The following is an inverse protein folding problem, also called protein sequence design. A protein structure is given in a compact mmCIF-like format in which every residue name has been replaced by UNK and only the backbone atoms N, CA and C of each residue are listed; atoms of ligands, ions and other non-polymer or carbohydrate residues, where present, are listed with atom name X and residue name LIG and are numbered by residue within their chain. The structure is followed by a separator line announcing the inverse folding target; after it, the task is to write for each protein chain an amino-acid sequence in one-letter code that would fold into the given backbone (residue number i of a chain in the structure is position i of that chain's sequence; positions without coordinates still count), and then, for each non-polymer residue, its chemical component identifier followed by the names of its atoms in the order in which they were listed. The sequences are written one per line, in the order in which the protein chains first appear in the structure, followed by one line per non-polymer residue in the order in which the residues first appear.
data_IF_451759017421
#
_entry.id   IF_451759017421
#
_cell.length_a   1.000
_cell.length_b   1.000
_cell.length_c   1.000
_cell.angle_alpha   90.00
_cell.angle_beta   90.00
_cell.angle_gamma   90.00
#
_symmetry.space_group_name_H-M   'P 1'
#
loop_
_entity.id
_entity.type
_entity.pdbx_description
1 polymer ?
#
# COMPACT_ATOMS: atom_id res chain seq x y z
N UNK A 1 -0.24 -25.32 -83.22
CA UNK A 1 0.37 -26.32 -83.17
C UNK A 1 0.42 -27.70 -82.74
N UNK A 2 -0.19 -28.49 -82.72
CA UNK A 2 -0.20 -29.61 -81.91
C UNK A 2 0.98 -30.53 -82.18
N UNK A 3 1.27 -31.05 -80.89
CA UNK A 3 2.19 -32.07 -80.82
C UNK A 3 1.59 -33.72 -81.13
N UNK A 4 1.86 -33.84 -82.50
CA UNK A 4 1.62 -34.99 -83.78
C UNK A 4 2.81 -35.76 -83.58
N UNK A 5 3.28 -36.15 -82.50
CA UNK A 5 4.22 -37.59 -83.35
C UNK A 5 5.44 -37.92 -81.82
N UNK A 6 4.46 -38.51 -81.16
CA UNK A 6 4.98 -39.27 -79.97
C UNK A 6 4.56 -41.18 -80.06
N UNK A 7 5.98 -41.75 -80.96
CA UNK A 7 5.82 -43.04 -80.72
C UNK A 7 5.15 -43.66 -79.54
N UNK A 8 4.99 -45.10 -79.69
CA UNK A 8 3.66 -45.58 -78.48
C UNK A 8 4.85 -45.75 -76.98
N UNK A 9 5.91 -46.28 -77.39
CA UNK A 9 6.82 -46.29 -76.38
C UNK A 9 6.69 -44.88 -75.43
N UNK A 10 7.00 -44.27 -76.41
CA UNK A 10 7.32 -42.48 -75.44
C UNK A 10 6.43 -42.24 -74.23
N UNK A 11 4.90 -42.65 -75.01
CA UNK A 11 3.70 -42.18 -74.40
C UNK A 11 3.43 -43.31 -73.17
N UNK A 12 3.67 -44.30 -73.47
CA UNK A 12 4.00 -45.08 -71.46
C UNK A 12 4.85 -44.61 -70.80
N UNK A 13 5.71 -44.52 -71.16
CA UNK A 13 6.79 -43.64 -70.21
C UNK A 13 6.19 -42.38 -69.58
N UNK A 14 5.91 -42.13 -70.87
CA UNK A 14 5.13 -40.47 -69.85
C UNK A 14 4.15 -40.62 -68.81
N UNK A 15 3.00 -41.73 -69.35
CA UNK A 15 2.21 -42.17 -68.48
C UNK A 15 2.64 -42.39 -67.18
N UNK A 16 3.37 -43.24 -66.88
CA UNK A 16 4.07 -43.56 -65.66
C UNK A 16 5.35 -42.52 -64.87
N UNK A 17 5.46 -41.89 -65.71
CA UNK A 17 6.07 -40.38 -65.24
C UNK A 17 5.14 -39.29 -65.12
N UNK A 18 3.66 -39.60 -65.39
CA UNK A 18 2.91 -38.28 -64.50
C UNK A 18 2.21 -38.77 -63.40
N UNK A 19 2.21 -40.22 -63.49
CA UNK A 19 1.75 -40.95 -62.38
C UNK A 19 2.73 -40.41 -61.24
N UNK A 20 3.35 -41.11 -61.16
CA UNK A 20 5.24 -40.57 -60.22
C UNK A 20 5.48 -39.67 -59.62
N UNK A 21 4.84 -38.72 -60.99
CA UNK A 21 4.47 -36.59 -60.36
C UNK A 21 3.89 -36.53 -59.77
N UNK A 22 2.56 -37.32 -60.12
CA UNK A 22 1.22 -36.90 -58.96
C UNK A 22 1.16 -37.06 -57.66
N UNK A 23 2.07 -39.11 -57.73
CA UNK A 23 2.52 -39.12 -56.14
C UNK A 23 3.40 -38.60 -55.50
N UNK A 24 4.22 -37.88 -56.02
CA UNK A 24 5.27 -37.13 -55.76
C UNK A 24 4.59 -35.60 -55.27
N UNK A 25 4.00 -35.15 -56.00
CA UNK A 25 3.20 -33.95 -55.56
C UNK A 25 2.08 -34.25 -53.81
N UNK A 26 1.35 -35.72 -54.28
CA UNK A 26 0.35 -35.80 -52.92
C UNK A 26 0.90 -35.77 -51.90
N UNK A 27 1.86 -36.92 -51.96
CA UNK A 27 3.24 -36.99 -50.54
C UNK A 27 3.85 -35.52 -50.25
N UNK A 28 4.10 -34.57 -50.65
CA UNK A 28 4.73 -33.83 -50.70
C UNK A 28 3.47 -32.44 -49.75
N UNK A 29 2.02 -32.63 -50.18
CA UNK A 29 1.44 -31.85 -49.97
C UNK A 29 0.71 -32.31 -48.82
N UNK A 30 0.89 -33.75 -48.23
CA UNK A 30 0.57 -34.69 -47.40
C UNK A 30 2.19 -34.19 -45.95
N UNK A 31 3.11 -34.49 -46.22
CA UNK A 31 4.28 -33.88 -45.40
C UNK A 31 3.71 -32.50 -45.01
N UNK A 32 3.57 -31.67 -45.90
CA UNK A 32 3.10 -30.10 -45.95
C UNK A 32 2.23 -29.77 -45.08
N UNK A 33 0.99 -30.42 -44.63
CA UNK A 33 -0.34 -30.67 -44.21
C UNK A 33 -0.15 -31.07 -43.12
N UNK A 34 1.07 -32.02 -42.71
CA UNK A 34 1.19 -33.16 -41.38
C UNK A 34 2.07 -31.97 -40.76
N UNK A 35 2.84 -31.33 -41.27
CA UNK A 35 4.11 -30.35 -40.73
C UNK A 35 3.30 -29.63 -40.17
N UNK A 36 2.73 -29.06 -41.55
CA UNK A 36 1.35 -27.71 -40.22
C UNK A 36 0.58 -28.24 -39.30
N UNK A 37 -0.22 -29.00 -39.47
CA UNK A 37 -0.93 -29.58 -38.45
C UNK A 37 -0.24 -30.20 -36.97
N UNK A 38 0.74 -30.09 -37.36
CA UNK A 38 1.73 -31.07 -35.50
C UNK A 38 2.20 -29.41 -35.58
N UNK A 39 2.71 -28.52 -36.66
CA UNK A 39 3.29 -26.78 -36.11
C UNK A 39 2.53 -26.38 -35.23
N UNK A 40 0.86 -26.76 -35.69
CA UNK A 40 -0.24 -26.00 -35.39
C UNK A 40 -0.38 -26.29 -33.76
N UNK A 41 -0.74 -27.49 -33.79
CA UNK A 41 -1.05 -28.07 -32.33
C UNK A 41 0.32 -27.94 -31.31
N UNK A 42 1.44 -28.47 -31.49
CA UNK A 42 2.37 -27.68 -30.52
C UNK A 42 2.40 -26.23 -30.02
N UNK A 43 2.08 -25.55 -31.09
CA UNK A 43 1.88 -24.19 -31.14
C UNK A 43 0.70 -23.70 -30.10
N UNK A 44 -0.43 -24.30 -30.10
CA UNK A 44 -1.49 -24.39 -29.45
C UNK A 44 -1.23 -25.13 -28.23
N UNK A 45 -0.98 -25.93 -27.29
CA UNK A 45 -0.44 -26.67 -26.46
C UNK A 45 0.70 -25.67 -25.41
N UNK A 46 1.45 -25.20 -26.57
CA UNK A 46 2.21 -24.34 -25.71
C UNK A 46 1.80 -22.81 -25.00
N UNK A 47 0.99 -22.62 -26.32
CA UNK A 47 -0.13 -21.11 -25.74
C UNK A 47 -1.54 -22.17 -24.58
N UNK A 48 -1.07 -23.23 -24.10
CA UNK A 48 -2.10 -23.31 -23.30
C UNK A 48 -4.03 -23.74 -23.51
N UNK A 49 -4.36 -23.41 -24.97
CA UNK A 49 -5.31 -23.44 -25.50
C UNK A 49 -6.44 -24.41 -25.34
N UNK A 50 -6.16 -25.42 -25.31
CA UNK A 50 -6.36 -26.50 -24.53
C UNK A 50 -6.84 -26.55 -23.14
N UNK A 51 -6.20 -25.70 -21.96
CA UNK A 51 -6.32 -26.03 -20.99
C UNK A 51 -7.07 -25.46 -20.68
N UNK A 52 -7.75 -25.99 -19.44
CA UNK A 52 -9.15 -25.31 -18.59
C UNK A 52 -9.19 -24.25 -18.09
N UNK A 53 -9.95 -23.36 -18.20
CA UNK A 53 -9.94 -22.02 -17.72
C UNK A 53 -10.83 -21.91 -16.50
N UNK A 54 -10.82 -21.41 -15.11
CA UNK A 54 -11.76 -21.03 -14.69
C UNK A 54 -11.88 -18.99 -14.36
N UNK A 55 -13.23 -19.10 -14.62
CA UNK A 55 -13.22 -17.19 -14.74
C UNK A 55 -13.55 -16.60 -13.88
N UNK A 56 -13.11 -15.55 -13.32
CA UNK A 56 -13.42 -15.19 -11.66
C UNK A 56 -13.49 -13.84 -12.38
N UNK A 57 -14.09 -12.92 -11.43
CA UNK A 57 -13.55 -11.11 -11.36
C UNK A 57 -13.52 -10.45 -9.78
N UNK A 58 -13.73 -9.42 -10.02
CA UNK A 58 -13.11 -8.73 -8.53
C UNK A 58 -14.03 -7.79 -9.13
N UNK A 59 -14.29 -6.72 -8.18
CA UNK A 59 -14.07 -5.08 -8.51
C UNK A 59 -13.12 -4.44 -8.07
N UNK A 60 -12.57 -2.75 -8.50
CA UNK A 60 -11.70 -2.39 -7.79
C UNK A 60 -12.14 -0.58 -8.37
N UNK A 61 -11.26 0.00 -7.36
CA UNK A 61 -12.06 1.40 -7.46
C UNK A 61 -11.50 2.52 -8.58
N UNK A 62 -10.53 1.85 -9.40
CA UNK A 62 -10.02 2.58 -10.52
C UNK A 62 -9.02 1.53 -11.58
N UNK A 63 -9.38 1.50 -12.67
CA UNK A 63 -8.82 0.67 -14.06
C UNK A 63 -7.32 1.59 -14.28
N UNK A 64 -6.72 2.27 -13.48
CA UNK A 64 -5.54 2.53 -13.62
C UNK A 64 -4.38 1.36 -13.62
N UNK A 65 -3.48 1.69 -15.04
CA UNK A 65 -2.33 0.57 -14.84
C UNK A 65 -3.02 -0.78 -15.63
N UNK A 66 -3.87 -1.14 -16.00
CA UNK A 66 -4.53 -2.43 -16.29
C UNK A 66 -5.06 -2.19 -17.58
N UNK A 67 -4.94 -3.68 -18.25
CA UNK A 67 -5.43 -3.87 -19.94
C UNK A 67 -5.97 -4.96 -19.53
N UNK A 68 -7.11 -5.32 -20.77
CA UNK A 68 -7.18 -6.48 -21.37
C UNK A 68 -6.42 -7.26 -22.05
N UNK A 69 -5.74 -8.21 -21.32
CA UNK A 69 -4.85 -9.41 -21.75
C UNK A 69 -3.55 -9.44 -20.77
N UNK A 70 -3.66 -8.15 -19.77
CA UNK A 70 -2.77 -8.42 -18.67
C UNK A 70 -2.50 -9.49 -18.28
N UNK A 71 -1.36 -9.81 -17.39
CA UNK A 71 -1.14 -11.55 -17.41
C UNK A 71 -1.81 -11.72 -15.56
N UNK A 72 -2.31 -12.50 -14.69
CA UNK A 72 -2.41 -12.38 -13.53
C UNK A 72 -1.68 -13.19 -13.23
N UNK A 73 -0.84 -13.01 -11.78
CA UNK A 73 0.07 -13.45 -10.86
C UNK A 73 -0.33 -14.23 -9.99
N UNK A 74 -0.05 -15.30 -9.75
CA UNK A 74 -0.11 -16.22 -8.67
C UNK A 74 1.25 -16.24 -7.86
N UNK A 75 1.90 -15.95 -6.76
CA UNK A 75 3.03 -16.47 -6.26
C UNK A 75 4.67 -16.42 -7.16
N UNK A 76 4.06 -15.04 -7.80
CA UNK A 76 4.96 -14.76 -9.08
C UNK A 76 4.97 -15.13 -10.18
N UNK A 77 3.91 -16.32 -10.54
CA UNK A 77 4.01 -16.94 -11.79
C UNK A 77 2.92 -16.35 -12.59
N UNK A 78 2.81 -16.63 -13.82
CA UNK A 78 1.85 -16.10 -14.84
C UNK A 78 0.51 -17.60 -14.98
N UNK A 79 -0.27 -16.72 -14.09
CA UNK A 79 -1.20 -18.53 -13.90
C UNK A 79 -2.42 -18.26 -15.15
N UNK A 80 -2.92 -16.87 -15.41
CA UNK A 80 -3.82 -16.41 -16.15
C UNK A 80 -3.88 -15.22 -16.93
N UNK A 81 -4.87 -14.32 -17.39
CA UNK A 81 -5.01 -13.21 -17.99
C UNK A 81 -5.95 -12.53 -17.36
N UNK A 82 -6.29 -11.02 -17.92
CA UNK A 82 -7.59 -10.26 -17.84
C UNK A 82 -8.60 -10.82 -19.03
N UNK A 83 -9.67 -10.64 -18.75
CA UNK A 83 -10.23 -11.09 -20.11
C UNK A 83 -11.22 -9.99 -20.66
N UNK A 84 -12.04 -8.93 -19.66
CA UNK A 84 -12.76 -7.91 -19.48
C UNK A 84 -12.36 -6.75 -18.31
N UNK A 85 -12.62 -5.63 -18.61
CA UNK A 85 -12.11 -4.42 -17.53
C UNK A 85 -13.67 -3.28 -18.04
N UNK A 86 -14.42 -3.04 -17.26
CA UNK A 86 -15.73 -2.41 -17.64
C UNK A 86 -16.24 -1.11 -16.78
N UNK A 87 -15.98 -0.02 -16.66
CA UNK A 87 -16.73 0.86 -15.69
C UNK A 87 -18.37 0.25 -14.97
N UNK A 88 -18.54 0.62 -13.77
CA UNK A 88 -19.88 0.09 -13.29
C UNK A 88 -21.23 1.24 -13.64
N UNK A 89 -21.91 0.93 -13.46
CA UNK A 89 -22.94 2.02 -13.41
C UNK A 89 -22.81 3.29 -12.21
N UNK A 90 -23.29 4.50 -12.49
CA UNK A 90 -23.69 5.27 -11.28
C UNK A 90 -23.57 5.26 -10.02
N UNK A 91 -24.46 4.20 -9.47
CA UNK A 91 -25.37 3.49 -8.63
C UNK A 91 -24.60 2.46 -7.91
N UNK A 92 -23.89 2.11 -8.50
CA UNK A 92 -22.97 0.63 -8.01
C UNK A 92 -22.07 0.99 -7.12
N UNK A 93 -21.71 0.38 -5.39
CA UNK A 93 -20.93 0.20 -4.38
C UNK A 93 -19.59 0.33 -4.92
N UNK A 94 -19.03 -0.50 -6.27
CA UNK A 94 -17.51 -0.38 -6.66
C UNK A 94 -18.07 0.20 -8.18
N UNK A 95 -16.72 1.11 -8.97
CA UNK A 95 -16.77 2.06 -9.60
C UNK A 95 -15.67 0.95 -11.24
N UNK A 96 -15.35 0.03 -11.27
CA UNK A 96 -14.50 -0.48 -12.21
C UNK A 96 -15.01 -2.23 -11.73
N UNK A 97 -15.57 -3.16 -13.06
CA UNK A 97 -15.29 -4.54 -12.37
C UNK A 97 -14.33 -4.93 -13.46
N UNK A 98 -13.49 -5.67 -12.87
CA UNK A 98 -12.70 -6.70 -13.88
C UNK A 98 -12.90 -8.10 -13.61
N UNK A 99 -12.76 -8.51 -14.66
CA UNK A 99 -13.09 -10.15 -15.44
C UNK A 99 -11.75 -11.08 -15.96
N UNK A 100 -11.16 -12.00 -15.20
CA UNK A 100 -9.85 -12.49 -15.08
C UNK A 100 -10.24 -14.04 -15.29
N UNK A 101 -9.36 -15.14 -16.14
CA UNK A 101 -9.25 -16.64 -15.92
C UNK A 101 -7.85 -17.09 -15.65
N UNK A 102 -8.18 -18.07 -14.95
CA UNK A 102 -7.06 -18.86 -14.34
C UNK A 102 -6.59 -19.63 -15.12
N UNK A 103 -5.61 -20.44 -15.27
CA UNK A 103 -5.63 -21.69 -16.03
C UNK A 103 -5.08 -23.26 -15.06
N UNK A 104 -5.69 -23.94 -15.38
CA UNK A 104 -5.31 -25.47 -15.01
C UNK A 104 -3.86 -25.27 -14.81
N UNK A 105 -2.98 -25.58 -13.35
CA UNK A 105 -3.68 -26.32 -12.24
C UNK A 105 -3.83 -24.92 -11.24
N UNK A 106 -3.93 -24.06 -11.76
CA UNK A 106 -3.65 -22.89 -10.50
C UNK A 106 -4.93 -22.61 -10.09
N UNK A 107 -5.86 -22.26 -10.54
CA UNK A 107 -7.44 -22.13 -10.32
C UNK A 107 -7.63 -23.58 -8.61
N UNK A 108 -7.20 -24.16 -8.50
CA UNK A 108 -7.37 -25.19 -7.34
C UNK A 108 -6.54 -24.82 -6.35
N UNK A 109 -5.83 -23.76 -6.53
CA UNK A 109 -4.92 -22.56 -5.15
C UNK A 109 -6.07 -21.67 -4.49
N UNK A 110 -6.73 -21.13 -5.24
CA UNK A 110 -8.02 -20.18 -5.08
C UNK A 110 -9.24 -21.08 -3.85
N UNK A 111 -9.32 -20.58 -2.92
CA UNK A 111 -10.14 -21.02 -2.32
C UNK A 111 -10.96 -19.88 -1.62
N UNK A 112 -12.03 -20.20 -0.91
CA UNK A 112 -12.87 -18.80 -0.09
C UNK A 112 -12.22 -18.47 0.42
N UNK A 113 -11.45 -18.88 1.59
CA UNK A 113 -10.84 -17.84 2.77
C UNK A 113 -9.24 -17.62 2.03
N UNK A 114 -8.66 -16.75 2.31
CA UNK A 114 -7.55 -15.83 2.15
C UNK A 114 -6.67 -15.95 0.63
N UNK A 115 -7.93 -16.20 -0.31
CA UNK A 115 -7.46 -16.06 -1.76
C UNK A 115 -7.97 -14.37 -1.86
N UNK A 116 -7.05 -13.56 -2.14
CA UNK A 116 -7.75 -12.02 -2.63
C UNK A 116 -6.90 -11.67 -3.97
N UNK A 117 -7.65 -10.85 -4.81
CA UNK A 117 -6.70 -10.26 -5.74
C UNK A 117 -5.89 -8.81 -5.23
N UNK A 118 -4.86 -8.77 -5.10
CA UNK A 118 -3.73 -7.82 -4.86
C UNK A 118 -3.39 -7.12 -6.49
N UNK A 119 -3.91 -5.73 -6.52
CA UNK A 119 -3.40 -4.81 -7.69
C UNK A 119 -1.95 -4.27 -6.86
N UNK A 120 -1.23 -4.80 -7.23
CA UNK A 120 -0.60 -3.96 -7.23
C UNK A 120 0.89 -3.68 -8.44
N UNK A 121 1.80 -2.49 -7.97
CA UNK A 121 2.63 -1.71 -9.35
C UNK A 121 3.42 -2.83 -9.76
N UNK A 122 3.89 -2.88 -11.02
CA UNK A 122 4.35 -4.13 -11.83
C UNK A 122 5.51 -3.30 -12.06
N UNK A 123 6.31 -1.93 -12.46
CA UNK A 123 6.82 -1.25 -12.46
C UNK A 123 6.92 0.09 -11.74
N UNK A 124 7.81 1.22 -11.57
CA UNK A 124 7.89 2.31 -11.36
C UNK A 124 7.72 3.21 -12.57
N UNK A 125 7.08 2.55 -13.76
CA UNK A 125 6.34 3.16 -14.56
C UNK A 125 4.48 3.29 -14.83
N UNK A 126 4.05 2.82 -13.65
CA UNK A 126 2.59 3.11 -13.77
C UNK A 126 1.89 2.17 -13.40
N UNK A 127 2.50 0.53 -14.78
CA UNK A 127 1.92 -0.62 -14.96
C UNK A 127 1.61 -1.35 -13.43
N UNK A 128 0.39 -2.02 -13.74
CA UNK A 128 -0.09 -2.63 -12.63
C UNK A 128 -0.26 -4.22 -13.13
N UNK A 129 0.25 -5.16 -12.05
CA UNK A 129 -0.38 -6.41 -12.27
C UNK A 129 -1.71 -6.59 -11.13
N UNK A 130 -2.74 -8.06 -11.26
CA UNK A 130 -3.29 -8.45 -11.16
C UNK A 130 -2.72 -9.93 -9.92
N UNK A 131 -2.05 -9.60 -9.43
CA UNK A 131 -2.02 -11.04 -8.22
C UNK A 131 -3.33 -11.29 -7.69
N UNK A 132 -3.14 -12.72 -7.62
CA UNK A 132 -4.07 -13.57 -6.60
C UNK A 132 -2.88 -14.30 -5.39
N UNK A 133 -3.88 -14.76 -4.15
CA UNK A 133 -3.19 -14.64 -3.25
C UNK A 133 -3.46 -16.72 -3.35
N UNK A 134 -2.67 -17.35 -2.91
CA UNK A 134 -3.04 -19.08 -2.31
C UNK A 134 -4.12 -18.81 -1.44
N UNK A 135 -5.33 -19.21 -1.43
CA UNK A 135 -6.65 -20.14 -0.36
C UNK A 135 -5.67 -20.16 1.03
N UNK A 136 -5.97 -20.01 2.14
CA UNK A 136 -5.73 -20.71 3.47
C UNK A 136 -7.03 -21.25 3.99
N UNK A 137 -7.84 -20.86 3.75
CA UNK A 137 -8.71 -21.90 4.54
C UNK A 137 -10.29 -21.84 3.70
N UNK A 138 -11.42 -22.63 4.01
CA UNK A 138 -12.42 -22.32 3.37
C UNK A 138 -12.41 -23.87 2.23
N UNK A 139 -13.31 -23.72 1.11
CA UNK A 139 -13.63 -24.21 0.42
C UNK A 139 -13.38 -23.58 -1.45
N UNK A 140 -12.65 -25.04 -1.86
CA UNK A 140 -12.06 -24.88 -3.73
C UNK A 140 -13.39 -23.90 -3.91
N UNK A 141 -13.31 -22.70 -5.17
CA UNK A 141 -14.35 -22.22 -5.82
C UNK A 141 -14.80 -22.59 -7.03
N UNK A 142 -14.04 -23.24 -7.08
CA UNK A 142 -15.13 -24.48 -8.60
C UNK A 142 -14.39 -25.30 -8.00
N UNK A 143 -15.33 -26.75 -8.58
CA UNK A 143 -15.62 -28.22 -8.71
C UNK A 143 -15.90 -28.67 -9.83
N UNK A 144 -15.19 -29.96 -10.26
CA UNK A 144 -15.29 -30.85 -11.42
C UNK A 144 -16.46 -31.88 -11.06
N UNK A 145 -17.11 -32.37 -9.85
CA UNK A 145 -17.24 -33.68 -9.92
C UNK A 145 -18.72 -33.19 -9.89
N UNK A 146 -19.74 -34.19 -10.37
CA UNK A 146 -21.23 -34.00 -10.93
C UNK A 146 -21.69 -33.55 -9.33
N UNK A 147 -22.67 -32.60 -9.83
CA UNK A 147 -23.39 -31.83 -8.51
C UNK A 147 -25.03 -32.41 -8.83
N UNK A 148 -25.58 -32.93 -7.38
CA UNK A 148 -26.81 -33.84 -7.54
C UNK A 148 -27.37 -33.39 -6.32
N UNK A 149 -28.61 -32.98 -6.54
CA UNK A 149 -29.80 -32.39 -5.53
C UNK A 149 -30.47 -33.88 -5.55
N UNK A 150 -30.70 -34.25 -4.32
CA UNK A 150 -31.17 -35.37 -3.66
C UNK A 150 -32.03 -35.42 -2.56
N UNK A 151 -32.77 -36.01 -2.30
CA UNK A 151 -33.95 -35.79 -1.20
C UNK A 151 -33.18 -37.20 -0.71
N UNK A 152 -33.20 -36.50 1.38
CA UNK A 152 -33.11 -37.81 2.24
C UNK A 152 -33.12 -39.45 1.66
N UNK A 153 -34.27 -39.56 1.70
CA UNK A 153 -34.78 -40.76 1.37
C UNK A 153 -33.76 -41.68 0.36
N UNK A 154 -33.37 -40.91 -1.22
CA UNK A 154 -32.78 -41.01 -2.32
C UNK A 154 -31.47 -41.32 -1.61
N UNK A 155 -30.76 -40.34 -0.73
CA UNK A 155 -29.63 -40.18 -0.21
C UNK A 155 -28.83 -41.79 0.58
N UNK A 156 -30.06 -41.82 1.04
CA UNK A 156 -29.48 -43.25 2.35
C UNK A 156 -29.68 -44.25 1.69
N UNK A 157 -30.10 -44.49 0.13
CA UNK A 157 -30.13 -45.74 -0.52
C UNK A 157 -28.88 -45.89 -1.57
N UNK A 158 -28.31 -44.63 -1.64
CA UNK A 158 -26.83 -44.39 -1.96
C UNK A 158 -26.10 -45.75 -1.93
N UNK A 159 -24.83 -46.60 -2.89
CA UNK A 159 -24.59 -47.32 -2.91
C UNK A 159 -22.83 -46.32 -1.88
N UNK A 160 -22.07 -46.62 -1.53
CA UNK A 160 -20.86 -46.07 -1.11
C UNK A 160 -21.28 -44.86 -0.50
N UNK A 161 -21.64 -44.17 0.32
CA UNK A 161 -21.31 -42.92 0.67
C UNK A 161 -20.84 -42.28 1.05
N UNK A 162 -19.54 -43.21 1.81
CA UNK A 162 -18.52 -42.26 1.52
C UNK A 162 -17.66 -42.11 0.17
N UNK A 163 -18.47 -41.88 -1.15
CA UNK A 163 -17.89 -41.33 -2.37
C UNK A 163 -18.69 -40.40 -2.40
N UNK A 164 -19.76 -40.07 -1.97
CA UNK A 164 -20.65 -38.64 -1.52
C UNK A 164 -19.84 -37.78 -0.98
N UNK A 165 -19.77 -36.25 -1.05
CA UNK A 165 -19.57 -35.30 0.12
C UNK A 165 -20.78 -34.02 -0.40
N UNK A 166 -21.07 -33.79 0.90
CA UNK A 166 -21.53 -32.34 0.58
C UNK A 166 -21.21 -31.29 -0.70
N UNK A 167 -22.13 -30.82 -0.60
CA UNK A 167 -22.09 -29.61 -1.92
C UNK A 167 -22.66 -28.05 -1.10
N UNK A 168 -22.92 -28.35 0.03
CA UNK A 168 -23.25 -27.19 0.72
C UNK A 168 -22.70 -27.12 2.27
N UNK A 169 -22.46 -26.13 2.96
CA UNK A 169 -22.94 -25.59 4.40
C UNK A 169 -24.84 -26.03 5.23
N UNK A 170 -24.38 -26.50 6.11
CA UNK A 170 -26.17 -26.96 6.61
C UNK A 170 -25.51 -26.10 7.97
N UNK A 171 -26.53 -25.37 8.21
CA UNK A 171 -26.64 -25.03 9.42
C UNK A 171 -27.51 -25.27 10.37
N UNK A 172 -27.68 -25.36 11.61
CA UNK A 172 -29.08 -25.42 12.70
C UNK A 172 -29.88 -24.47 12.89
N UNK A 173 -31.14 -24.87 13.06
CA UNK A 173 -32.45 -24.16 12.90
C UNK A 173 -31.86 -23.30 13.97
N UNK A 174 -31.58 -23.72 14.77
CA UNK A 174 -31.57 -22.28 16.10
C UNK A 174 -30.69 -21.77 16.31
N UNK A 175 -29.70 -22.10 15.70
CA UNK A 175 -28.12 -20.94 15.70
C UNK A 175 -27.28 -20.68 14.71
N UNK A 176 -26.18 -20.20 14.83
CA UNK A 176 -25.23 -19.66 13.85
C UNK A 176 -24.03 -20.67 13.74
N UNK A 177 -23.95 -21.74 14.57
CA UNK A 177 -23.50 -23.02 14.41
C UNK A 177 -23.56 -23.96 13.09
N UNK A 178 -22.60 -24.06 12.65
CA UNK A 178 -22.78 -25.07 10.47
C UNK A 178 -22.36 -26.28 11.65
N UNK A 179 -23.87 -27.07 11.32
CA UNK A 179 -24.02 -28.48 11.35
C UNK A 179 -23.22 -29.45 10.27
N UNK A 180 -23.35 -29.09 9.21
CA UNK A 180 -22.41 -29.95 8.19
C UNK A 180 -21.84 -28.61 7.42
N UNK A 181 -20.54 -28.95 7.53
CA UNK A 181 -19.39 -28.09 6.00
C UNK A 181 -19.47 -29.10 4.82
N UNK A 182 -19.59 -27.97 3.76
CA UNK A 182 -18.90 -28.08 2.91
C UNK A 182 -17.74 -29.72 2.50
N UNK A 183 -17.99 -29.99 1.11
CA UNK A 183 -16.98 -31.21 1.64
C UNK A 183 -16.53 -32.25 2.23
N UNK A 184 -17.62 -32.76 3.36
CA UNK A 184 -17.80 -33.36 4.17
C UNK A 184 -18.53 -34.86 3.54
N UNK A 185 -17.71 -35.62 3.79
CA UNK A 185 -18.19 -37.14 3.32
C UNK A 185 -20.19 -37.26 3.94
N UNK A 186 -20.90 -38.10 3.13
CA UNK A 186 -21.96 -38.79 3.40
C UNK A 186 -22.09 -39.24 4.60
N UNK A 187 -22.45 -39.52 5.75
CA UNK A 187 -23.24 -41.21 6.76
C UNK A 187 -24.58 -41.02 6.65
N UNK A 188 -24.50 -42.02 7.32
CA UNK A 188 -26.23 -42.24 7.94
C UNK A 188 -26.52 -41.40 9.20
N UNK A 189 -25.07 -41.56 9.99
CA UNK A 189 -25.89 -40.45 11.25
C UNK A 189 -25.55 -39.37 10.71
N UNK A 190 -25.39 -38.65 9.83
CA UNK A 190 -25.62 -37.13 9.53
C UNK A 190 -26.61 -36.89 8.51
N UNK A 191 -27.25 -38.36 8.10
CA UNK A 191 -28.33 -37.76 6.87
C UNK A 191 -29.80 -38.01 8.28
N UNK A 192 -29.51 -39.04 9.03
CA UNK A 192 -30.69 -39.08 10.54
C UNK A 192 -30.59 -37.75 11.00
N UNK A 193 -29.36 -37.28 11.24
CA UNK A 193 -29.86 -35.37 12.12
C UNK A 193 -29.86 -34.62 10.91
N UNK A 194 -29.99 -34.65 10.03
CA UNK A 194 -30.14 -33.79 8.91
C UNK A 194 -31.60 -34.02 9.04
N UNK A 195 -32.22 -35.00 9.01
CA UNK A 195 -33.44 -35.53 8.83
C UNK A 195 -34.49 -35.13 10.27
N UNK A 196 -33.56 -34.95 11.43
CA UNK A 196 -34.10 -34.38 12.35
C UNK A 196 -33.91 -32.59 12.58
N UNK A 197 -33.21 -32.09 11.79
CA UNK A 197 -33.29 -31.04 11.61
C UNK A 197 -34.20 -30.55 10.63
N UNK A 198 -35.31 -31.24 10.05
CA UNK A 198 -36.53 -30.92 9.30
C UNK A 198 -36.32 -30.67 7.63
N UNK A 199 -34.44 -31.17 7.11
CA UNK A 199 -34.28 -30.83 6.18
C UNK A 199 -34.67 -31.86 4.34
N UNK A 200 -35.33 -31.64 3.89
CA UNK A 200 -35.67 -32.51 2.94
C UNK A 200 -34.82 -33.32 1.44
N UNK A 201 -34.11 -32.13 1.35
CA UNK A 201 -33.51 -31.77 0.26
C UNK A 201 -31.39 -31.81 0.85
N UNK A 202 -30.78 -32.41 -0.21
CA UNK A 202 -29.57 -32.48 0.17
C UNK A 202 -28.84 -32.11 -1.52
N UNK A 203 -27.68 -31.23 -1.26
CA UNK A 203 -26.87 -30.92 -2.51
C UNK A 203 -25.21 -31.75 -2.04
N UNK A 204 -24.63 -32.46 -3.14
CA UNK A 204 -24.10 -33.91 -3.10
C UNK A 204 -23.01 -33.71 -3.95
N UNK A 205 -22.01 -34.02 -4.05
CA UNK A 205 -20.92 -34.15 -4.50
C UNK A 205 -20.38 -36.00 -5.17
N UNK A 206 -20.58 -36.46 -6.27
CA UNK A 206 -20.05 -38.00 -6.42
C UNK A 206 -18.54 -37.97 -6.91
N UNK A 207 -17.46 -37.87 -5.99
CA UNK A 207 -16.04 -38.26 -6.25
C UNK A 207 -15.97 -39.20 -6.88
N UNK A 208 -16.35 -40.01 -7.11
CA UNK A 208 -15.94 -41.28 -8.80
C UNK A 208 -15.74 -40.76 -9.42
N UNK A 209 -16.73 -39.82 -9.91
CA UNK A 209 -16.30 -39.19 -11.22
C UNK A 209 -15.95 -37.73 -11.39
N UNK A 210 -14.80 -37.25 -12.46
CA UNK A 210 -14.40 -35.89 -12.32
C UNK A 210 -14.35 -35.47 -13.88
N UNK A 211 -15.31 -34.68 -14.10
CA UNK A 211 -15.20 -33.90 -15.43
C UNK A 211 -14.20 -33.34 -15.69
N UNK A 212 -13.98 -32.94 -17.26
CA UNK A 212 -12.47 -32.34 -17.50
C UNK A 212 -13.57 -30.43 -17.52
N UNK A 213 -14.78 -30.26 -17.50
CA UNK A 213 -14.77 -29.05 -17.28
C UNK A 213 -15.47 -29.17 -16.18
N UNK A 214 -15.75 -27.61 -15.69
CA UNK A 214 -16.19 -26.52 -14.10
C UNK A 214 -17.68 -27.22 -14.42
N UNK A 215 -17.74 -27.62 -13.04
CA UNK A 215 -19.11 -28.75 -12.82
C UNK A 215 -20.21 -27.28 -12.23
N UNK A 216 -19.37 -26.88 -11.04
CA UNK A 216 -19.95 -25.94 -9.81
C UNK A 216 -19.28 -24.60 -9.50
N UNK A 217 -19.97 -23.94 -8.76
CA UNK A 217 -19.12 -22.65 -8.21
C UNK A 217 -19.37 -22.74 -7.20
N UNK A 218 -18.57 -22.06 -6.11
CA UNK A 218 -19.01 -21.69 -4.67
C UNK A 218 -20.01 -20.22 -4.95
N UNK A 219 -20.65 -20.22 -3.97
CA UNK A 219 -21.45 -19.39 -3.52
C UNK A 219 -21.31 -18.93 -2.21
N UNK A 220 -21.16 -17.71 -1.67
CA UNK A 220 -20.64 -17.17 0.01
C UNK A 220 -21.78 -17.01 0.48
N UNK A 221 -22.96 -16.17 -0.10
CA UNK A 221 -24.37 -15.71 0.35
C UNK A 221 -25.23 -17.20 0.71
N UNK A 222 -25.41 -18.08 -0.29
CA UNK A 222 -26.28 -19.04 -0.38
C UNK A 222 -25.27 -20.42 1.14
N UNK A 223 -24.01 -20.30 0.97
CA UNK A 223 -23.06 -21.24 1.31
C UNK A 223 -23.44 -22.47 0.87
N UNK A 224 -23.28 -22.53 -0.58
CA UNK A 224 -23.43 -23.91 -1.36
C UNK A 224 -22.59 -23.58 -2.75
N UNK A 225 -22.52 -24.75 -3.18
CA UNK A 225 -22.30 -24.43 -4.26
C UNK A 225 -23.74 -25.20 -5.58
N UNK A 226 -23.11 -24.04 -6.48
CA UNK A 226 -24.48 -23.99 -7.87
C UNK A 226 -23.89 -25.14 -8.69
N UNK A 227 -24.43 -25.39 -9.84
CA UNK A 227 -24.28 -25.59 -11.02
C UNK A 227 -23.63 -24.32 -11.92
N UNK A 228 -22.48 -24.78 -12.44
CA UNK A 228 -21.74 -23.49 -12.88
C UNK A 228 -22.39 -23.29 -14.57
N UNK A 229 -22.86 -22.26 -14.33
CA UNK A 229 -23.06 -21.03 -16.07
C UNK A 229 -22.22 -20.02 -16.22
N UNK A 230 -22.01 -19.60 -16.94
CA UNK A 230 -21.12 -18.19 -17.62
C UNK A 230 -21.32 -17.27 -16.73
N UNK A 231 -22.80 -17.05 -15.89
CA UNK A 231 -23.32 -15.64 -15.57
C UNK A 231 -22.51 -15.68 -14.00
N UNK A 232 -22.48 -17.39 -12.90
CA UNK A 232 -22.13 -16.82 -11.58
C UNK A 232 -21.04 -17.58 -11.43
N UNK A 233 -20.37 -16.35 -12.00
CA UNK A 233 -18.63 -16.19 -11.28
C UNK A 233 -18.14 -16.12 -9.81
N UNK A 234 -16.86 -16.82 -9.85
CA UNK A 234 -16.90 -16.31 -8.28
C UNK A 234 -16.21 -15.38 -8.09
N UNK A 235 -16.93 -14.46 -7.28
CA UNK A 235 -16.07 -13.01 -6.68
C UNK A 235 -15.05 -12.94 -5.51
N UNK A 236 -13.58 -13.15 -6.17
CA UNK A 236 -12.65 -12.84 -5.18
C UNK A 236 -12.52 -10.89 -4.92
N UNK A 237 -12.61 -10.79 -3.44
CA UNK A 237 -12.30 -9.84 -2.73
C UNK A 237 -10.60 -9.04 -3.10
N UNK A 238 -10.87 -8.00 -3.56
CA UNK A 238 -9.80 -6.93 -3.97
C UNK A 238 -9.46 -6.56 -2.73
N UNK A 239 -7.95 -6.37 -2.71
CA UNK A 239 -7.21 -5.95 -1.84
C UNK A 239 -6.10 -4.84 -2.24
N UNK A 240 -6.94 -3.50 -2.41
CA UNK A 240 -6.04 -2.75 -3.42
C UNK A 240 -5.03 -1.97 -2.45
N UNK A 241 -3.90 -1.84 -3.04
CA UNK A 241 -2.78 -1.08 -2.55
C UNK A 241 -3.16 0.29 -3.83
N UNK A 242 -3.17 1.37 -2.64
CA UNK A 242 -3.16 3.14 -3.57
C UNK A 242 -2.24 3.06 -4.90
N UNK A 243 -2.34 3.77 -6.05
CA UNK A 243 -1.47 3.39 -6.76
C UNK A 243 -0.21 4.82 -6.46
N UNK A 244 1.10 4.21 -7.58
CA UNK A 244 2.00 5.11 -7.04
C UNK A 244 1.82 6.73 -7.06
N UNK A 245 1.32 6.98 -8.81
CA UNK A 245 0.91 8.48 -8.79
C UNK A 245 0.23 9.36 -7.26
N UNK A 246 -0.72 7.95 -6.88
CA UNK A 246 -2.12 8.53 -5.25
C UNK A 246 -1.11 8.75 -4.33
N UNK A 247 -0.05 7.95 -4.30
CA UNK A 247 0.80 8.15 -3.04
C UNK A 247 1.77 9.06 -3.38
N UNK A 248 2.16 9.66 -4.44
CA UNK A 248 3.27 10.86 -4.64
C UNK A 248 2.31 12.40 -4.97
N UNK A 249 1.05 11.78 -5.34
CA UNK A 249 -0.35 13.15 -4.79
C UNK A 249 -0.62 13.57 -3.67
N UNK A 250 -0.42 12.66 -2.87
CA UNK A 250 -0.61 12.51 -0.93
C UNK A 250 0.48 13.02 -0.52
N UNK A 251 1.91 12.50 -0.77
CA UNK A 251 2.89 13.08 -0.53
C UNK A 251 2.93 14.46 -0.79
N UNK A 252 2.83 15.08 -2.07
CA UNK A 252 2.69 16.12 -2.46
C UNK A 252 1.81 16.97 -1.55
N UNK A 253 0.80 17.00 -1.24
CA UNK A 253 -0.41 17.20 -1.04
C UNK A 253 0.15 17.40 0.99
N UNK A 254 0.40 16.49 1.60
CA UNK A 254 0.96 16.50 3.17
C UNK A 254 2.34 17.82 3.21
N UNK A 255 3.26 17.73 2.43
CA UNK A 255 4.41 18.93 2.60
C UNK A 255 4.17 20.37 2.31
N UNK A 256 2.93 19.81 1.19
CA UNK A 256 2.13 21.67 1.17
C UNK A 256 1.95 22.24 1.89
N UNK A 257 0.96 20.97 3.08
CA UNK A 257 0.07 21.34 3.92
C UNK A 257 1.18 21.93 6.01
N UNK A 258 2.28 21.51 5.47
CA UNK A 258 3.46 21.31 6.50
C UNK A 258 4.69 22.27 6.29
N UNK A 259 4.45 23.10 4.63
CA UNK A 259 5.05 24.21 4.55
C UNK A 259 5.14 25.60 5.68
N UNK A 260 3.84 25.80 5.56
CA UNK A 260 3.58 26.93 6.59
C UNK A 260 3.92 26.85 7.75
N UNK A 261 3.94 26.01 8.52
CA UNK A 261 4.54 25.77 9.98
C UNK A 261 6.15 26.07 9.96
N UNK A 262 6.60 25.22 8.76
CA UNK A 262 7.91 25.27 8.75
C UNK A 262 8.90 26.74 9.30
N UNK A 263 7.44 27.64 8.01
CA UNK A 263 7.51 29.49 8.04
C UNK A 263 7.53 29.94 9.22
N UNK A 264 6.61 29.43 10.16
CA UNK A 264 5.63 30.05 11.34
C UNK A 264 7.08 29.87 12.23
N UNK A 265 7.73 28.51 12.49
CA UNK A 265 8.96 28.32 13.10
C UNK A 265 10.20 29.07 12.92
N UNK A 266 10.26 29.32 11.79
CA UNK A 266 11.49 30.38 11.43
C UNK A 266 11.29 31.95 12.24
N UNK A 267 10.17 32.32 11.83
CA UNK A 267 9.77 33.60 12.54
C UNK A 267 9.82 33.92 14.31
N UNK A 268 9.04 32.83 14.60
CA UNK A 268 9.49 32.59 15.83
C UNK A 268 11.49 32.35 16.93
N UNK A 269 11.37 31.91 15.86
CA UNK A 269 13.31 31.91 16.21
C UNK A 269 13.79 33.47 15.62
N UNK A 270 13.38 34.14 14.71
CA UNK A 270 14.30 35.40 14.65
C UNK A 270 13.33 36.29 15.66
N UNK A 271 12.17 36.13 16.44
CA UNK A 271 11.66 36.78 17.68
C UNK A 271 12.54 36.13 18.92
N UNK A 272 12.79 35.00 19.08
CA UNK A 272 13.47 34.95 20.25
C UNK A 272 14.82 35.52 20.02
N UNK A 273 15.44 35.29 19.06
CA UNK A 273 16.91 35.85 18.82
C UNK A 273 16.68 37.23 18.65
N UNK A 274 15.68 38.15 18.35
CA UNK A 274 15.16 39.89 18.65
C UNK A 274 15.71 40.02 20.10
N UNK A 275 14.55 39.05 20.79
CA UNK A 275 14.77 39.17 22.41
C UNK A 275 16.02 38.96 23.29
N UNK A 276 17.24 38.26 22.72
CA UNK A 276 18.46 37.44 23.00
C UNK A 276 19.09 38.89 23.17
N UNK A 277 19.04 39.57 21.92
CA UNK A 277 19.51 41.06 21.68
C UNK A 277 19.60 41.89 22.13
N UNK A 278 18.30 42.07 22.60
CA UNK A 278 17.57 43.15 23.78
C UNK A 278 18.31 43.21 24.93
N UNK A 279 18.48 41.80 25.84
CA UNK A 279 18.43 40.86 27.18
C UNK A 279 19.91 41.48 27.10
N UNK A 280 20.91 40.82 25.79
CA UNK A 280 22.21 41.44 25.97
C UNK A 280 22.49 43.21 26.03
N UNK A 281 22.26 43.66 25.27
CA UNK A 281 22.27 44.86 25.45
C UNK A 281 22.11 45.95 26.42
N UNK A 282 21.21 45.64 27.57
CA UNK A 282 20.59 45.44 28.48
C UNK A 282 21.48 45.79 29.57
N UNK A 283 22.12 44.18 29.86
CA UNK A 283 23.36 43.68 30.36
C UNK A 283 24.55 44.90 30.46
N UNK A 284 24.95 45.30 28.75
CA UNK A 284 25.77 45.96 28.91
C UNK A 284 25.66 46.94 29.21
N UNK A 285 24.61 47.56 29.27
CA UNK A 285 24.56 49.22 29.58
C UNK A 285 24.68 49.21 30.90
N UNK A 286 23.89 47.96 32.22
CA UNK A 286 24.13 47.77 32.97
C UNK A 286 25.54 47.87 33.91
N UNK A 287 26.18 47.07 33.10
CA UNK A 287 27.59 46.51 33.33
C UNK A 287 28.42 48.18 33.43
N UNK A 288 28.26 49.08 32.03
CA UNK A 288 28.39 50.01 32.01
C UNK A 288 27.92 51.14 33.96
N UNK A 289 26.39 51.37 33.53
CA UNK A 289 26.11 51.73 34.45
C UNK A 289 26.77 51.42 35.53
N UNK A 290 27.43 50.22 36.34
CA UNK A 290 27.79 49.68 37.83
C UNK A 290 29.20 49.90 37.80
N UNK A 291 30.13 50.47 36.98
CA UNK A 291 31.51 51.30 36.77
C UNK A 291 31.24 51.65 37.32
N UNK A 292 30.65 53.05 37.83
CA UNK A 292 31.06 54.07 38.80
C UNK A 292 30.64 53.94 40.31
N UNK A 293 29.77 52.91 40.39
CA UNK A 293 29.35 52.33 41.77
C UNK A 293 30.60 51.39 42.31
N UNK A 294 31.15 50.82 41.22
CA UNK A 294 32.23 49.75 41.28
C UNK A 294 33.38 50.69 41.67
N UNK A 295 33.78 52.18 40.76
CA UNK A 295 35.27 52.40 40.84
C UNK A 295 34.98 53.94 42.62
N UNK A 296 33.51 54.26 42.66
CA UNK A 296 33.56 54.53 43.90
C UNK A 296 33.77 53.68 45.33
N UNK A 297 33.34 52.51 45.32
CA UNK A 297 33.51 51.89 46.72
C UNK A 297 35.26 51.39 46.37
N UNK A 298 35.90 51.57 44.88
CA UNK A 298 37.17 51.03 44.99
C UNK A 298 38.06 52.47 45.39
N UNK A 299 37.08 53.77 45.21
CA UNK A 299 37.87 54.77 45.84
C UNK A 299 37.74 54.98 47.18
N UNK A 300 36.12 54.89 47.79
CA UNK A 300 36.42 54.71 49.30
C UNK A 300 36.81 54.01 50.10
N UNK A 301 37.17 52.67 49.63
CA UNK A 301 38.25 51.68 50.32
C UNK A 301 39.72 52.05 50.46
N UNK A 302 39.99 52.69 49.09
CA UNK A 302 41.51 53.27 48.92
C UNK A 302 41.65 54.18 49.75
N UNK A 303 40.69 55.52 49.80
CA UNK A 303 40.80 55.95 51.06
C UNK A 303 40.81 55.81 52.50
N UNK A 304 40.44 54.48 52.85
CA UNK A 304 40.28 54.06 54.31
C UNK A 304 41.39 53.70 54.32
N UNK A 305 41.88 52.88 53.26
CA UNK A 305 43.19 51.83 53.30
C UNK A 305 44.84 53.06 53.91
N UNK A 306 44.30 54.25 53.49
CA UNK A 306 45.65 55.26 53.57
C UNK A 306 46.56 55.53 55.22
N UNK A 307 47.67 55.07 55.04
CA UNK A 307 48.28 55.22 56.35
C UNK A 307 47.65 56.37 57.14
N UNK A 308 47.38 56.37 58.60
CA UNK A 308 46.84 57.38 59.14
C UNK A 308 45.71 57.91 59.09
N UNK A 309 44.76 57.60 57.51
CA UNK A 309 43.65 58.45 57.73
C UNK A 309 42.34 58.03 58.44
N UNK A 310 42.21 56.28 58.56
CA UNK A 310 40.76 56.01 59.49
C UNK A 310 41.33 56.10 60.84
N UNK A 311 42.59 56.52 61.32
CA UNK A 311 42.97 57.46 63.03
C UNK A 311 42.53 58.55 63.01
N UNK A 312 42.22 59.63 61.83
CA UNK A 312 41.99 60.94 62.05
C UNK A 312 40.59 61.14 62.04
N UNK A 313 39.45 59.71 61.55
CA UNK A 313 38.27 59.50 61.87
C UNK A 313 38.17 59.08 62.97
N UNK A 314 38.30 58.13 63.40
CA UNK A 314 38.39 57.71 64.76
C UNK A 314 38.39 58.35 65.86
N UNK A 315 39.34 59.22 66.05
CA UNK A 315 39.60 60.72 67.05
C UNK A 315 38.43 61.33 67.76
N UNK A 316 37.23 61.47 66.90
CA UNK A 316 36.04 62.12 67.13
C UNK A 316 35.22 61.58 68.08
N UNK A 317 35.32 60.73 68.33
CA UNK A 317 34.03 59.14 69.23
C UNK A 317 34.53 58.74 70.33
N UNK A 318 34.83 59.66 71.71
CA UNK A 318 35.40 58.84 72.79
C UNK A 318 34.49 57.38 73.16
N UNK A 319 35.30 56.08 72.91
CA UNK A 319 34.57 55.13 73.59
C UNK A 319 35.43 53.53 72.75
N UNK A 320 36.84 53.38 74.08
CA UNK A 320 37.29 52.69 73.47
C UNK A 320 37.16 51.10 73.43
N UNK A 321 35.87 50.38 74.09
CA UNK A 321 35.11 49.13 73.90
C UNK A 321 34.40 49.07 72.64
N UNK A 322 33.48 50.07 72.54
CA UNK A 322 32.89 49.37 70.73
C UNK A 322 33.90 49.60 69.53
N UNK A 323 35.05 50.13 69.88
CA UNK A 323 36.24 49.98 68.56
C UNK A 323 36.42 48.64 68.11
N UNK A 324 36.70 47.84 68.97
CA UNK A 324 37.40 46.37 68.48
C UNK A 324 36.16 45.76 67.73
N UNK A 325 34.87 45.71 68.35
CA UNK A 325 34.22 45.25 67.92
C UNK A 325 33.70 45.88 66.40
N UNK A 326 33.28 46.85 66.10
CA UNK A 326 33.00 48.16 65.10
C UNK A 326 34.47 47.68 64.02
N UNK A 327 35.51 47.79 64.57
CA UNK A 327 36.43 46.95 64.01
C UNK A 327 36.55 45.73 63.26
N UNK A 328 36.26 44.89 64.27
CA UNK A 328 36.66 43.77 63.58
C UNK A 328 34.65 43.03 62.48
N UNK A 329 33.95 43.73 62.69
CA UNK A 329 32.63 43.93 61.84
C UNK A 329 32.81 44.80 60.80
N UNK A 330 33.92 45.98 60.88
CA UNK A 330 34.37 46.63 59.54
C UNK A 330 35.00 45.46 58.59
N UNK A 331 35.75 45.15 59.32
CA UNK A 331 36.98 44.20 58.25
C UNK A 331 35.65 42.93 57.82
N UNK A 332 35.11 42.38 58.75
CA UNK A 332 34.52 41.67 58.13
C UNK A 332 33.19 41.83 56.95
N UNK A 333 33.19 43.04 57.22
CA UNK A 333 32.23 43.87 55.82
C UNK A 333 32.93 44.04 55.04
N UNK A 334 33.86 44.44 54.92
CA UNK A 334 34.69 44.77 54.10
C UNK A 334 35.23 43.39 53.02
N UNK A 335 35.39 42.19 54.17
CA UNK A 335 35.76 41.06 53.48
C UNK A 335 34.68 40.79 52.70
N UNK A 336 33.45 40.73 53.13
CA UNK A 336 32.20 40.19 53.09
C UNK A 336 31.83 40.85 51.26
N UNK A 337 32.27 42.31 51.41
CA UNK A 337 31.90 43.23 50.23
C UNK A 337 32.67 43.16 49.02
N UNK A 338 34.22 42.45 49.52
CA UNK A 338 35.12 42.15 48.10
C UNK A 338 34.62 40.74 47.96
N UNK A 339 34.51 39.71 48.72
CA UNK A 339 33.98 38.13 48.42
C UNK A 339 32.53 38.43 47.87
N UNK A 340 31.61 39.17 47.92
CA UNK A 340 30.54 39.43 47.11
C UNK A 340 30.71 40.18 45.85
N UNK A 341 31.14 41.39 45.35
CA UNK A 341 31.23 42.24 44.13
C UNK A 341 32.21 41.40 43.62
N UNK A 342 33.52 40.26 43.77
CA UNK A 342 33.84 38.95 42.84
C UNK A 342 33.08 38.15 42.36
N UNK A 343 32.55 37.70 43.60
CA UNK A 343 31.45 36.50 43.24
C UNK A 343 30.15 37.04 42.00
N UNK A 344 29.80 38.43 42.61
CA UNK A 344 28.73 39.14 41.43
C UNK A 344 29.60 39.27 40.18
N UNK A 345 30.64 39.46 39.65
CA UNK A 345 31.39 40.04 38.90
C UNK A 345 31.85 38.71 38.17
N UNK A 346 32.31 37.61 38.61
CA UNK A 346 32.89 36.13 37.96
C UNK A 346 30.83 35.62 37.62
N UNK A 347 29.52 35.91 38.12
CA UNK A 347 28.45 35.38 37.59
C UNK A 347 28.02 35.69 36.21
N UNK A 348 28.27 37.62 36.45
CA UNK A 348 28.29 38.86 35.17
C UNK A 348 29.06 37.83 34.19
N UNK A 349 30.59 37.61 34.56
CA UNK A 349 31.39 37.12 33.48
C UNK A 349 30.94 35.90 32.87
N UNK A 350 29.93 35.05 33.89
CA UNK A 350 29.62 33.85 33.44
C UNK A 350 28.60 33.40 32.29
N UNK A 351 27.35 34.53 32.79
CA UNK A 351 26.64 34.55 32.24
C UNK A 351 26.61 35.52 30.73
N UNK A 352 27.90 36.08 30.94
CA UNK A 352 27.54 36.76 29.15
C UNK A 352 28.04 35.87 28.76
N UNK A 353 28.90 35.29 29.03
CA UNK A 353 29.82 33.71 28.01
C UNK A 353 28.55 32.69 27.96
N UNK A 354 28.20 32.39 28.61
CA UNK A 354 26.61 31.65 28.43
C UNK A 354 25.75 32.02 27.29
N UNK A 355 25.36 33.65 27.62
CA UNK A 355 24.93 33.97 26.30
C UNK A 355 25.29 34.43 24.92
N UNK A 356 26.34 34.89 25.16
CA UNK A 356 27.30 34.66 23.67
C UNK A 356 27.69 33.22 23.17
N UNK A 357 27.36 31.98 23.57
CA UNK A 357 27.33 30.78 23.37
C UNK A 357 26.07 30.55 22.93
N UNK A 358 24.91 31.03 23.52
CA UNK A 358 23.75 30.88 23.22
C UNK A 358 23.09 31.59 22.08
N UNK A 359 23.88 32.86 21.75
CA UNK A 359 23.66 33.64 20.87
C UNK A 359 24.25 32.76 19.30
N UNK A 360 25.41 32.60 19.10
CA UNK A 360 26.71 32.03 18.43
C UNK A 360 25.72 30.41 18.13
N UNK A 361 24.66 29.99 18.69
CA UNK A 361 24.67 28.57 18.45
C UNK A 361 23.25 28.82 17.56
N UNK A 362 22.65 30.14 18.18
CA UNK A 362 21.08 30.30 17.89
C UNK A 362 21.52 30.93 16.03
N UNK A 363 22.34 31.74 16.12
CA UNK A 363 22.52 32.04 14.97
C UNK A 363 23.16 30.99 14.00
N UNK A 364 24.01 30.25 14.07
CA UNK A 364 24.27 28.53 13.88
C UNK A 364 23.06 28.29 12.90
N UNK A 365 22.23 27.85 13.76
CA UNK A 365 20.59 27.10 13.76
C UNK A 365 19.73 27.74 12.67
N UNK A 366 19.76 29.32 12.47
CA UNK A 366 19.04 30.18 11.98
C UNK A 366 19.38 30.14 10.35
N UNK A 367 20.85 29.98 10.32
CA UNK A 367 21.68 30.05 9.14
C UNK A 367 21.23 28.85 8.42
N UNK A 368 21.65 27.43 9.12
CA UNK A 368 21.18 26.14 8.77
C UNK A 368 19.53 26.20 8.32
N UNK A 369 18.50 26.47 8.89
CA UNK A 369 16.83 26.42 8.95
C UNK A 369 16.51 27.59 7.43
N UNK A 370 17.22 28.35 7.35
CA UNK A 370 17.25 29.34 6.26
C UNK A 370 17.91 28.59 5.10
N UNK A 371 19.08 28.52 5.23
CA UNK A 371 19.42 27.13 4.20
C UNK A 371 18.70 26.06 3.70
N UNK A 372 18.46 25.15 4.60
CA UNK A 372 17.30 24.09 4.17
C UNK A 372 15.16 25.09 4.35
N UNK A 373 15.22 25.97 4.28
CA UNK A 373 13.86 26.59 3.69
C UNK A 373 13.96 27.18 2.75
N UNK A 374 14.79 27.36 2.15
CA UNK A 374 15.81 27.87 0.81
C UNK A 374 15.59 26.66 -0.20
N UNK A 375 16.60 25.03 0.67
CA UNK A 375 16.64 24.50 -0.54
C UNK A 375 15.05 23.88 -0.54
N UNK A 376 14.51 23.94 0.74
CA UNK A 376 12.81 23.19 0.24
C UNK A 376 12.22 23.72 -0.55
N UNK A 377 12.51 24.99 -0.64
CA UNK A 377 11.69 26.08 -1.41
C UNK A 377 11.79 25.75 -2.66
N UNK A 378 13.21 25.95 -2.88
CA UNK A 378 13.74 25.64 -4.38
C UNK A 378 13.46 24.21 -4.72
N UNK A 379 13.04 23.13 -3.78
CA UNK A 379 12.85 21.88 -4.15
C UNK A 379 11.54 21.65 -4.58
N UNK A 380 10.55 22.48 -3.62
CA UNK A 380 8.95 22.08 -4.14
C UNK A 380 8.82 23.26 -5.23
N UNK A 381 9.68 24.63 -5.51
CA UNK A 381 8.84 24.92 -6.90
C UNK A 381 9.74 24.10 -8.53
N UNK A 382 10.50 23.37 -7.93
CA UNK A 382 11.05 22.72 -9.27
C UNK A 382 10.07 21.87 -9.51
N UNK A 383 9.81 20.32 -8.13
CA UNK A 383 9.18 19.52 -8.08
C UNK A 383 7.64 20.05 -8.80
N UNK A 384 7.00 21.05 -8.32
CA UNK A 384 5.97 22.29 -8.82
C UNK A 384 5.94 22.33 -10.55
N UNK A 385 7.11 22.84 -10.96
CA UNK A 385 7.55 23.23 -12.56
C UNK A 385 7.59 21.99 -13.08
N UNK A 386 7.97 20.59 -12.33
CA UNK A 386 8.22 19.27 -13.29
C UNK A 386 7.17 19.11 -13.32
N UNK A 387 5.64 18.84 -11.98
CA UNK A 387 4.52 18.66 -12.11
C UNK A 387 3.61 19.48 -12.94
N UNK A 388 3.67 20.45 -13.19
CA UNK A 388 3.16 21.51 -14.44
C UNK A 388 3.77 21.08 -15.53
N UNK A 389 5.09 20.84 -15.67
CA UNK A 389 5.47 20.10 -17.03
C UNK A 389 4.62 18.87 -17.68
N UNK A 390 4.72 18.13 -16.22
CA UNK A 390 3.84 16.68 -16.59
C UNK A 390 2.46 16.79 -16.69
N UNK A 391 1.43 17.68 -16.04
CA UNK A 391 0.52 18.18 -16.50
C UNK A 391 -0.06 18.62 -18.11
N UNK A 392 1.11 19.41 -18.19
CA UNK A 392 0.94 20.50 -19.27
C UNK A 392 1.18 19.46 -20.84
N UNK A 393 2.10 18.07 -20.50
CA UNK A 393 2.84 17.19 -21.21
C UNK A 393 1.34 16.73 -22.15
N UNK A 394 1.02 16.62 -23.57
CA UNK A 394 -0.10 15.96 -24.07
C UNK A 394 -0.41 14.57 -23.29
N UNK A 395 0.48 13.82 -23.28
CA UNK A 395 0.21 12.65 -23.13
C UNK A 395 -0.33 12.40 -21.49
N UNK A 396 -0.13 13.35 -20.84
CA UNK A 396 -0.46 12.91 -19.40
C UNK A 396 -1.25 13.73 -18.91
N UNK A 397 -1.77 15.00 -19.54
CA UNK A 397 -3.46 15.44 -19.40
C UNK A 397 -4.68 14.69 -18.85
N UNK A 398 -4.55 13.64 -19.41
CA UNK A 398 -5.94 12.82 -19.08
C UNK A 398 -5.74 12.18 -17.74
N UNK A 399 -4.49 12.44 -17.32
CA UNK A 399 -4.23 11.26 -15.18
C UNK A 399 -4.70 12.23 -14.56
N UNK A 400 -4.91 13.95 -14.84
CA UNK A 400 -4.95 14.90 -13.75
C UNK A 400 -5.94 15.62 -13.16
N UNK A 401 -7.28 15.31 -14.03
CA UNK A 401 -8.60 15.87 -14.27
C UNK A 401 -9.44 14.97 -12.92
N UNK A 402 -9.24 16.20 -11.93
CA UNK A 402 -10.41 16.03 -11.11
C UNK A 402 -11.87 15.89 -11.41
N UNK A 403 -12.58 14.78 -11.06
CA UNK A 403 -14.51 15.02 -11.33
C UNK A 403 -15.07 15.18 -9.58
N UNK A 404 -16.18 15.80 -9.61
CA UNK A 404 -16.99 16.01 -8.29
C UNK A 404 -17.07 15.27 -7.16
N UNK A 405 -17.24 15.17 -5.97
CA UNK A 405 -16.77 14.45 -5.21
C UNK A 405 -19.04 14.15 -4.97
N UNK A 406 -19.02 12.94 -4.64
CA UNK A 406 -20.33 12.32 -4.29
C UNK A 406 -20.61 11.68 -3.02
N UNK A 407 -21.40 11.90 -2.37
CA UNK A 407 -21.87 11.09 -0.97
C UNK A 407 -21.79 9.79 -0.77
N UNK A 408 -21.58 8.79 -0.23
CA UNK A 408 -22.24 7.28 -0.24
C UNK A 408 -23.33 7.29 0.15
N UNK A 409 -24.71 6.24 0.05
CA UNK A 409 -25.62 5.98 0.04
C UNK A 409 -25.84 4.16 0.71
N UNK A 410 -26.12 3.88 1.38
CA UNK A 410 -26.33 2.74 2.44
C UNK A 410 -26.15 1.50 1.78
N UNK A 411 -25.98 0.02 2.70
CA UNK A 411 -24.73 -0.94 2.16
C UNK A 411 -25.60 -2.15 1.87
N UNK A 412 -26.70 -2.38 1.25
CA UNK A 412 -27.93 -3.40 0.93
C UNK A 412 -27.83 -3.95 0.02
N UNK A 413 -26.66 -4.57 -1.09
CA UNK A 413 -27.43 -4.96 -2.35
C UNK A 413 -26.00 -5.93 -2.74
N UNK A 414 -26.61 -7.19 -3.33
CA UNK A 414 -26.24 -7.93 -3.67
C UNK A 414 -25.43 -7.97 -4.68
N UNK A 415 -23.65 -8.31 -4.63
CA UNK A 415 -22.80 -8.14 -5.64
C UNK A 415 -23.01 -9.31 -6.92
N UNK A 416 -23.72 -8.63 -7.99
CA UNK A 416 -23.72 -9.52 -9.06
C UNK A 416 -22.90 -9.49 -10.07
N UNK A 417 -22.63 -10.22 -10.68
CA UNK A 417 -21.49 -10.00 -12.23
C UNK A 417 -23.04 -8.85 -12.81
N UNK A 418 -22.43 -8.30 -13.82
CA UNK A 418 -23.28 -7.30 -14.38
C UNK A 418 -24.62 -8.47 -16.23
N UNK A 419 -23.48 -9.79 -15.96
CA UNK A 419 -24.56 -10.66 -16.84
C UNK A 419 -25.74 -11.02 -16.30
N UNK A 420 -25.81 -11.35 -15.15
CA UNK A 420 -27.42 -11.66 -14.10
C UNK A 420 -28.16 -10.73 -14.75
N UNK A 421 -28.36 -9.72 -14.88
CA UNK A 421 -29.58 -8.87 -15.13
C UNK A 421 -30.14 -8.54 -16.46
N UNK A 422 -29.77 -9.16 -17.28
CA UNK A 422 -30.12 -9.14 -18.58
C UNK A 422 -30.54 -10.60 -18.81
#
# INVERSE_FOLDING_TARGET
MPLHDLTPQLRTRLSRMERAVGWFVLLAILLLTGGFAYYLYNTAERKGWFVTKAPYFTFAERATGLKVGDPVKLMGFDVGQITRIDAMPPYHAFNVYVEFEIKAPYYGYLWTEGSVVKLTPADLFGQRTLEVTKGTKGYPTYMFNPLQELTLGEAENLPHLDRFKFAEEIRNLNGTNIAVRALTPLSRDLLKQLAALGRERIRVFDTHEQKKTMTSVWNDFEKRYETYARTNLYWLLSDETPALSERLDKLVGEVEKALPNVIALTNQLAVTLENTALLSSNLNRLTVQAEPAVSNLVALTSELRGAGRLGQWLFTTTQQAQLDATLTNLNVLLMNTDTNVVALAQRLAESLENLACITSNLNAQLQANTNIVKSLSDAILHADEFVQGLKRHWLLRSAFKQRPVFQPLPADRRFVSPKEKD
#
